data_IF_868184450888
#
_entry.id   IF_868184450888
#
_cell.length_a   1.000
_cell.length_b   1.000
_cell.length_c   1.000
_cell.angle_alpha   90.00
_cell.angle_beta   90.00
_cell.angle_gamma   90.00
#
_symmetry.space_group_name_H-M   'P 1'
#
loop_
_entity.id
_entity.type
_entity.pdbx_description
1 polymer ?
#
# COMPACT_ATOMS: atom_id res chain seq x y z
N UNK A 1 -9.16 4.73 12.07
CA UNK A 1 -9.93 5.89 11.89
C UNK A 1 -10.32 4.97 10.03
N UNK A 2 -11.98 4.53 9.97
CA UNK A 2 -12.47 4.32 8.65
C UNK A 2 -11.45 4.75 7.56
N UNK A 3 -10.50 4.37 6.84
CA UNK A 3 -10.32 4.81 5.79
C UNK A 3 -10.89 4.84 4.92
N UNK A 4 -11.95 5.76 4.67
CA UNK A 4 -13.24 5.41 3.37
C UNK A 4 -12.65 5.54 2.21
N UNK A 5 -13.28 4.81 1.44
CA UNK A 5 -12.92 4.32 0.36
C UNK A 5 -12.78 5.70 -0.61
N UNK A 6 -11.19 5.94 -1.45
CA UNK A 6 -10.97 6.87 -2.29
C UNK A 6 -11.88 7.05 -3.60
N UNK A 7 -12.47 6.03 -3.48
CA UNK A 7 -13.44 5.81 -4.58
C UNK A 7 -14.75 6.80 -4.45
N UNK A 8 -14.88 6.28 -2.78
CA UNK A 8 -16.36 7.58 -2.58
C UNK A 8 -15.68 8.86 -2.22
N UNK A 9 -14.46 9.20 -2.67
CA UNK A 9 -14.45 10.71 -2.56
C UNK A 9 -15.51 11.65 -3.04
N UNK A 10 -15.83 12.68 -2.18
CA UNK A 10 -16.43 13.85 -3.13
C UNK A 10 -15.93 14.58 -4.04
N UNK A 11 -14.76 14.26 -3.99
CA UNK A 11 -13.63 14.94 -5.49
C UNK A 11 -13.35 13.81 -6.85
N UNK A 12 -13.87 14.12 -7.69
CA UNK A 12 -13.97 12.89 -8.87
C UNK A 12 -12.69 12.93 -9.06
N UNK A 13 -11.42 13.88 -8.67
CA UNK A 13 -9.56 13.68 -9.43
C UNK A 13 -9.37 13.19 -7.86
N UNK A 14 -9.30 13.24 -6.94
CA UNK A 14 -9.41 12.44 -6.06
C UNK A 14 -9.53 10.86 -5.90
N UNK A 15 -10.60 10.46 -6.44
CA UNK A 15 -11.07 9.06 -6.76
C UNK A 15 -10.53 8.70 -8.02
N UNK A 16 -10.10 9.35 -9.42
CA UNK A 16 -9.58 8.89 -10.41
C UNK A 16 -7.71 8.91 -10.19
N UNK A 17 -7.38 9.57 -8.53
CA UNK A 17 -6.16 9.18 -8.66
C UNK A 17 -5.74 7.82 -7.93
N UNK A 18 -6.71 7.28 -7.56
CA UNK A 18 -6.25 5.33 -6.67
C UNK A 18 -5.80 4.93 -8.08
N UNK A 19 -5.77 4.75 -9.15
CA UNK A 19 -5.21 3.84 -10.24
C UNK A 19 -3.91 4.38 -10.59
N UNK A 20 -3.25 5.65 -10.07
CA UNK A 20 -2.06 5.86 -9.63
C UNK A 20 -1.69 5.97 -8.65
N UNK A 21 -2.09 5.39 -7.40
CA UNK A 21 -1.40 5.11 -6.11
C UNK A 21 -1.27 4.17 -5.91
N UNK A 22 -2.27 3.10 -6.55
CA UNK A 22 -1.44 1.50 -6.77
C UNK A 22 -0.94 1.06 -7.54
N UNK A 23 -0.69 1.86 -8.64
CA UNK A 23 0.63 1.91 -9.37
C UNK A 23 1.65 2.03 -8.56
N UNK A 24 1.98 3.51 -8.59
CA UNK A 24 3.12 4.07 -7.53
C UNK A 24 3.76 2.82 -6.18
N UNK A 25 2.78 2.41 -5.05
CA UNK A 25 2.57 1.56 -4.32
C UNK A 25 3.56 0.21 -4.72
N UNK A 26 2.76 -0.08 -5.83
CA UNK A 26 3.13 -1.42 -6.48
C UNK A 26 4.57 -1.24 -6.83
N UNK A 27 4.67 -0.06 -7.76
CA UNK A 27 6.63 0.22 -7.73
C UNK A 27 7.59 0.43 -7.00
N UNK A 28 6.79 1.14 -5.39
CA UNK A 28 7.90 1.02 -4.87
C UNK A 28 8.08 -0.28 -3.67
N UNK A 29 7.13 -1.10 -4.36
CA UNK A 29 7.57 -2.76 -3.58
C UNK A 29 8.34 -3.34 -4.31
N UNK A 30 8.34 -2.81 -5.73
CA UNK A 30 9.72 -3.60 -6.92
C UNK A 30 10.88 -2.91 -6.25
N UNK A 31 10.57 -1.83 -6.17
CA UNK A 31 12.10 -0.88 -5.96
C UNK A 31 12.78 -1.05 -4.80
N UNK A 32 11.81 -1.29 -3.97
CA UNK A 32 12.28 -1.86 -2.33
C UNK A 32 12.81 -3.18 -2.27
N UNK A 33 12.42 -4.15 -2.91
CA UNK A 33 12.64 -5.14 -3.34
C UNK A 33 13.90 -5.72 -3.74
N UNK A 34 14.34 -4.78 -5.05
CA UNK A 34 15.66 -4.72 -5.96
C UNK A 34 16.49 -3.85 -4.88
N UNK A 35 16.08 -3.03 -4.15
CA UNK A 35 17.18 -2.25 -3.49
C UNK A 35 17.88 -3.14 -2.66
N UNK A 36 16.93 -3.77 -1.19
CA UNK A 36 17.14 -4.30 -0.83
C UNK A 36 16.46 -3.40 0.67
N UNK A 37 15.79 -2.00 0.17
CA UNK A 37 15.46 -1.22 1.43
C UNK A 37 14.14 -1.23 2.03
N UNK A 38 13.69 -0.92 3.38
CA UNK A 38 12.55 -1.26 3.70
C UNK A 38 11.54 -0.20 3.20
N UNK A 39 10.37 0.32 3.15
CA UNK A 39 9.62 0.76 3.32
C UNK A 39 8.86 1.06 4.64
N UNK A 40 8.87 2.76 4.19
CA UNK A 40 8.40 3.33 5.60
C UNK A 40 6.84 3.84 5.66
N UNK A 41 5.46 2.84 6.65
CA UNK A 41 4.50 3.80 6.50
C UNK A 41 3.87 4.56 7.51
N UNK A 42 2.94 5.12 7.38
CA UNK A 42 2.64 6.09 8.72
C UNK A 42 1.21 5.14 8.99
N UNK A 43 0.53 4.62 9.26
CA UNK A 43 -0.19 3.89 9.94
C UNK A 43 -1.16 4.35 11.17
N UNK A 44 -2.81 5.17 11.32
CA UNK A 44 -2.68 5.85 12.90
C UNK A 44 -2.13 6.44 13.36
N UNK A 45 -0.87 7.34 12.61
CA UNK A 45 -0.17 8.38 13.75
C UNK A 45 1.43 7.70 14.11
N UNK A 46 1.16 6.33 13.41
CA UNK A 46 2.36 5.59 14.03
C UNK A 46 3.41 5.19 12.69
N UNK A 47 4.67 4.82 12.83
CA UNK A 47 5.53 4.72 12.00
C UNK A 47 5.83 3.43 11.81
N UNK A 48 5.52 2.60 10.66
CA UNK A 48 5.36 1.18 10.38
C UNK A 48 6.58 1.44 9.50
N UNK A 49 7.49 0.44 10.02
CA UNK A 49 8.49 -0.06 8.86
C UNK A 49 8.44 -1.25 8.73
N UNK A 50 8.55 -1.44 7.07
CA UNK A 50 7.99 -3.04 6.79
C UNK A 50 9.78 -2.93 6.11
N UNK A 51 10.61 -4.11 5.92
CA UNK A 51 11.66 -4.60 6.10
C UNK A 51 11.44 -5.41 4.64
N UNK A 52 12.64 -5.24 3.37
CA UNK A 52 12.52 -5.70 2.00
C UNK A 52 12.25 -7.80 2.61
N UNK A 53 12.42 -8.13 3.28
CA UNK A 53 12.40 -9.59 3.19
C UNK A 53 10.70 -9.77 3.22
N UNK A 54 10.22 -8.96 4.31
CA UNK A 54 9.00 -9.04 4.86
C UNK A 54 7.79 -8.46 3.63
N UNK A 55 8.43 -7.83 2.49
CA UNK A 55 7.56 -7.61 1.56
C UNK A 55 7.64 -9.09 0.60
N UNK A 56 9.05 -9.91 0.31
CA UNK A 56 8.86 -10.77 -0.15
C UNK A 56 8.07 -12.09 0.28
N UNK A 57 7.90 -11.90 0.98
CA UNK A 57 6.96 -12.81 2.31
C UNK A 57 5.42 -12.81 1.88
N UNK A 58 5.43 -11.53 1.80
CA UNK A 58 3.70 -10.94 1.32
C UNK A 58 3.62 -11.26 0.06
N UNK A 59 4.88 -11.47 -1.01
CA UNK A 59 4.31 -11.14 -2.25
C UNK A 59 4.07 -12.81 -2.46
N UNK A 60 4.86 -13.83 -1.93
CA UNK A 60 4.62 -15.01 -2.20
C UNK A 60 3.20 -15.82 -1.02
N UNK A 61 2.77 -15.08 -0.36
CA UNK A 61 1.69 -15.28 0.19
C UNK A 61 0.66 -14.85 -0.85
N UNK A 62 -0.51 -15.30 -0.62
CA UNK A 62 -1.71 -15.25 -1.58
C UNK A 62 -1.96 -13.88 -0.73
N UNK A 63 -1.98 -12.98 -1.87
CA UNK A 63 -3.34 -11.66 -1.26
C UNK A 63 -4.05 -11.92 -0.28
N UNK A 64 -3.82 -11.65 0.73
CA UNK A 64 -4.87 -11.42 2.20
C UNK A 64 -5.85 -10.62 1.63
N UNK A 65 -7.01 -11.14 1.47
CA UNK A 65 -8.09 -10.81 1.45
C UNK A 65 -8.40 -10.15 2.82
N UNK A 66 -7.54 -8.79 3.15
CA UNK A 66 -8.81 -7.96 4.12
C UNK A 66 -9.72 -7.28 3.54
N UNK A 67 -10.90 -7.37 3.13
CA UNK A 67 -12.37 -6.75 3.49
C UNK A 67 -13.11 -7.71 3.74
N UNK A 68 -13.10 -7.97 4.84
CA UNK A 68 -14.30 -9.16 5.55
C UNK A 68 -15.42 -8.41 5.66
N UNK A 69 -16.56 -7.93 5.41
CA UNK A 69 -17.75 -7.75 5.67
C UNK A 69 -17.98 -6.25 5.70
#
# INVERSE_FOLDING_TARGET
>A
MSTKDITQAKDPLLAASLAALERAAELARQTALQTNTAIVLVQAGRIVRIPAQALREQRDAPAQTADAR
#
